data_IF_153635404155
#
_entry.id   IF_153635404155
#
_cell.length_a   1.000
_cell.length_b   1.000
_cell.length_c   1.000
_cell.angle_alpha   90.00
_cell.angle_beta   90.00
_cell.angle_gamma   90.00
#
_symmetry.space_group_name_H-M   'P 1'
#
loop_
_entity.id
_entity.type
_entity.pdbx_description
1 polymer ?
#
# COMPACT_ATOMS: atom_id res chain seq x y z
N UNK A 1 1.03 -7.15 59.97
CA UNK A 1 0.81 -8.69 60.03
C UNK A 1 -0.42 -8.70 59.71
N UNK A 2 -0.75 -9.74 57.97
CA UNK A 2 -1.18 -9.55 57.21
C UNK A 2 -1.74 -10.60 56.57
N UNK A 3 -2.66 -11.38 57.33
CA UNK A 3 -3.70 -12.04 56.52
C UNK A 3 -5.47 -12.28 56.93
N UNK A 4 -5.88 -11.23 56.37
CA UNK A 4 -7.50 -12.13 56.50
C UNK A 4 -8.07 -11.46 54.83
N UNK A 5 -8.87 -12.06 54.56
CA UNK A 5 -9.35 -11.81 53.11
C UNK A 5 -8.76 -12.67 51.90
N UNK A 6 -8.85 -14.16 51.78
CA UNK A 6 -8.47 -14.76 51.16
C UNK A 6 -9.27 -16.03 50.92
N UNK A 7 -10.79 -15.96 50.60
CA UNK A 7 -11.66 -16.93 50.47
C UNK A 7 -12.95 -16.56 49.57
N UNK A 8 -12.42 -15.49 48.55
CA UNK A 8 -13.14 -15.72 47.31
C UNK A 8 -13.13 -16.11 46.53
N UNK A 9 -13.12 -17.47 46.40
CA UNK A 9 -12.75 -18.45 45.86
C UNK A 9 -13.65 -18.54 44.48
N UNK A 10 -12.58 -18.69 43.22
CA UNK A 10 -13.24 -18.51 41.99
C UNK A 10 -14.07 -19.15 41.46
N UNK A 11 -15.67 -18.62 41.22
CA UNK A 11 -16.42 -19.77 40.92
C UNK A 11 -15.85 -20.26 39.58
N UNK A 12 -16.17 -21.53 39.01
CA UNK A 12 -15.34 -21.94 37.68
C UNK A 12 -16.77 -21.06 36.76
N UNK A 13 -15.87 -20.36 36.03
CA UNK A 13 -16.32 -20.49 34.23
C UNK A 13 -16.89 -21.24 33.66
N UNK A 14 -18.21 -21.63 33.74
CA UNK A 14 -18.25 -23.37 32.88
C UNK A 14 -19.88 -23.13 33.38
N UNK A 15 -20.20 -23.04 34.30
CA UNK A 15 -22.01 -23.56 34.59
C UNK A 15 -22.37 -22.35 33.80
N UNK A 16 -23.59 -22.78 33.02
CA UNK A 16 -24.34 -22.17 32.48
C UNK A 16 -25.05 -20.96 33.31
N UNK A 17 -25.23 -20.07 33.73
CA UNK A 17 -26.18 -19.17 34.01
C UNK A 17 -27.48 -20.34 34.95
N UNK A 18 -28.00 -20.37 35.74
CA UNK A 18 -29.08 -21.47 36.06
C UNK A 18 -29.89 -20.73 35.17
N UNK A 19 -30.86 -21.18 34.21
CA UNK A 19 -31.54 -20.89 33.51
C UNK A 19 -32.78 -20.24 34.07
N UNK A 20 -33.05 -18.68 33.94
CA UNK A 20 -34.40 -18.09 34.58
C UNK A 20 -35.40 -18.70 34.01
N UNK A 21 -35.52 -19.91 35.11
CA UNK A 21 -36.97 -20.55 34.66
C UNK A 21 -37.47 -19.68 34.09
N UNK A 22 -37.78 -19.61 32.52
CA UNK A 22 -38.88 -18.67 32.61
C UNK A 22 -40.32 -19.15 32.48
N UNK A 23 -40.52 -18.25 33.40
CA UNK A 23 -42.10 -18.31 34.26
C UNK A 23 -43.05 -19.02 33.24
N UNK A 24 -43.51 -20.01 33.50
CA UNK A 24 -44.30 -20.70 32.34
C UNK A 24 -45.64 -20.12 32.83
N UNK A 25 -45.98 -19.12 31.57
CA UNK A 25 -46.99 -17.92 31.97
C UNK A 25 -48.47 -19.42 32.17
N UNK A 26 -48.72 -18.70 33.21
CA UNK A 26 -49.81 -19.94 33.90
C UNK A 26 -50.11 -20.56 34.97
N UNK A 27 -48.91 -20.79 35.26
CA UNK A 27 -47.91 -21.69 36.78
C UNK A 27 -47.96 -20.28 38.25
N UNK A 28 -48.19 -20.92 39.48
CA UNK A 28 -48.47 -20.23 40.52
C UNK A 28 -46.78 -20.32 40.68
N UNK A 29 -46.51 -18.90 41.40
CA UNK A 29 -44.92 -18.90 41.89
C UNK A 29 -44.88 -19.34 42.98
N UNK A 30 -43.30 -19.28 43.43
CA UNK A 30 -42.80 -19.22 45.59
C UNK A 30 -43.98 -18.08 45.83
N UNK A 31 -43.81 -17.05 45.29
CA UNK A 31 -44.89 -15.78 46.05
C UNK A 31 -46.29 -15.70 46.21
N UNK A 32 -46.72 -16.84 45.20
CA UNK A 32 -48.27 -16.35 45.21
C UNK A 32 -49.01 -17.12 45.95
N UNK A 33 -49.85 -16.41 46.40
CA UNK A 33 -50.84 -16.80 47.85
C UNK A 33 -51.45 -18.52 47.45
N UNK A 34 -52.05 -19.75 48.20
CA UNK A 34 -52.86 -20.66 47.89
C UNK A 34 -54.01 -20.47 47.40
N UNK A 35 -54.66 -20.95 46.60
CA UNK A 35 -56.20 -20.51 46.77
C UNK A 35 -56.93 -20.85 47.80
N UNK A 36 -57.49 -20.50 48.13
CA UNK A 36 -58.26 -20.53 49.47
C UNK A 36 -59.40 -21.50 49.50
N UNK A 37 -59.72 -22.46 48.75
CA UNK A 37 -60.16 -23.94 48.44
C UNK A 37 -59.28 -24.01 48.53
N UNK A 38 -58.35 -24.69 48.47
CA UNK A 38 -57.02 -25.26 48.57
C UNK A 38 -56.44 -25.16 50.18
N UNK A 39 -56.49 -24.50 50.62
CA UNK A 39 -55.54 -23.88 51.82
C UNK A 39 -55.78 -25.30 53.11
N UNK A 40 -57.30 -25.66 52.70
CA UNK A 40 -57.33 -27.10 53.82
C UNK A 40 -57.43 -28.01 53.70
N UNK A 41 -57.34 -28.55 51.96
CA UNK A 41 -57.78 -29.58 51.17
C UNK A 41 -56.36 -30.62 51.30
N UNK A 42 -56.07 -31.37 52.05
CA UNK A 42 -55.38 -32.22 52.71
C UNK A 42 -55.55 -33.72 51.13
N UNK A 43 -54.35 -34.34 50.40
CA UNK A 43 -54.76 -35.12 49.38
C UNK A 43 -54.90 -36.49 50.12
N UNK A 44 -56.07 -36.68 50.18
CA UNK A 44 -56.56 -38.58 50.18
C UNK A 44 -56.07 -39.28 49.78
N UNK A 45 -55.31 -40.47 50.24
CA UNK A 45 -54.72 -41.52 49.32
C UNK A 45 -55.75 -42.57 48.92
N UNK A 46 -55.31 -42.88 47.54
CA UNK A 46 -57.21 -44.10 46.75
C UNK A 46 -56.64 -45.45 48.19
N UNK A 47 -57.59 -46.09 48.26
CA UNK A 47 -57.62 -47.21 48.61
C UNK A 47 -56.50 -48.12 48.08
N UNK A 48 -55.98 -49.22 48.36
CA UNK A 48 -55.25 -49.99 47.64
C UNK A 48 -55.41 -51.38 47.99
N UNK A 49 -55.48 -52.63 46.83
CA UNK A 49 -55.85 -53.62 47.37
C UNK A 49 -54.51 -54.42 47.19
N UNK A 50 -53.98 -54.57 48.63
CA UNK A 50 -52.80 -55.52 49.24
C UNK A 50 -51.82 -56.83 48.05
N UNK A 51 -52.82 -57.27 47.33
CA UNK A 51 -52.89 -58.69 46.33
C UNK A 51 -52.02 -57.67 45.16
N UNK A 52 -53.11 -56.83 44.53
CA UNK A 52 -52.07 -56.09 43.46
C UNK A 52 -51.07 -55.06 43.54
N UNK A 53 -50.67 -54.55 44.57
CA UNK A 53 -49.91 -53.47 45.15
C UNK A 53 -48.22 -54.35 44.96
N UNK A 54 -48.69 -55.94 46.11
CA UNK A 54 -47.57 -56.65 45.81
C UNK A 54 -46.97 -57.11 44.59
N UNK A 55 -48.12 -57.57 43.47
CA UNK A 55 -47.81 -57.94 41.78
C UNK A 55 -47.05 -56.75 41.54
N UNK A 56 -48.03 -55.62 41.16
CA UNK A 56 -47.34 -54.42 41.02
C UNK A 56 -45.88 -53.76 41.66
N UNK A 57 -45.73 -54.05 42.65
CA UNK A 57 -44.06 -53.60 43.19
C UNK A 57 -43.15 -54.60 42.18
N UNK A 58 -43.31 -55.82 42.85
CA UNK A 58 -42.58 -57.03 41.63
C UNK A 58 -42.01 -56.20 40.39
N UNK A 59 -42.97 -56.52 39.65
CA UNK A 59 -43.02 -55.95 38.58
C UNK A 59 -42.34 -54.69 37.90
N UNK A 60 -42.55 -53.86 38.52
CA UNK A 60 -42.26 -52.47 38.89
C UNK A 60 -40.59 -52.80 39.07
N UNK A 61 -40.07 -53.55 40.01
CA UNK A 61 -38.51 -53.74 40.62
C UNK A 61 -37.67 -54.46 39.52
N UNK A 62 -38.48 -55.50 38.77
CA UNK A 62 -37.91 -56.63 37.39
C UNK A 62 -37.55 -55.59 36.68
N UNK A 63 -39.19 -54.48 36.01
CA UNK A 63 -38.69 -53.86 34.84
C UNK A 63 -37.63 -52.93 34.96
N UNK A 64 -37.62 -52.43 35.85
CA UNK A 64 -36.57 -51.07 36.37
C UNK A 64 -35.03 -51.59 36.23
N UNK A 65 -35.15 -52.81 37.04
CA UNK A 65 -33.82 -53.53 36.87
C UNK A 65 -33.19 -53.84 35.36
N UNK A 66 -34.21 -54.58 34.64
CA UNK A 66 -33.64 -54.83 33.38
C UNK A 66 -33.53 -53.36 32.97
N UNK A 67 -34.74 -52.15 32.57
CA UNK A 67 -34.21 -50.82 31.98
C UNK A 67 -32.95 -50.42 32.30
N UNK A 68 -32.96 -50.54 33.91
CA UNK A 68 -30.97 -50.08 34.17
C UNK A 68 -30.02 -50.93 33.64
N UNK A 69 -30.15 -51.85 33.48
CA UNK A 69 -29.19 -53.27 33.02
C UNK A 69 -29.01 -52.51 31.22
N UNK A 70 -30.19 -52.21 30.62
CA UNK A 70 -29.98 -52.32 28.91
C UNK A 70 -29.51 -50.19 29.24
N UNK A 71 -29.87 -49.28 30.24
CA UNK A 71 -29.40 -48.03 30.56
C UNK A 71 -27.84 -48.14 30.51
N UNK A 72 -27.24 -48.97 30.90
CA UNK A 72 -26.01 -49.59 31.41
C UNK A 72 -25.01 -49.61 29.93
N UNK A 73 -25.48 -50.65 29.27
CA UNK A 73 -25.35 -51.20 27.59
C UNK A 73 -24.99 -50.04 26.61
N UNK A 74 -26.00 -48.85 26.54
CA UNK A 74 -25.79 -47.64 26.39
C UNK A 74 -24.89 -46.94 26.07
N UNK A 75 -24.71 -46.83 27.42
CA UNK A 75 -23.88 -45.69 28.44
C UNK A 75 -22.25 -46.53 27.87
N UNK A 76 -21.89 -47.64 27.87
CA UNK A 76 -20.90 -48.21 28.44
C UNK A 76 -20.34 -48.17 26.45
N UNK A 77 -22.07 -48.51 24.97
CA UNK A 77 -21.12 -47.94 23.71
C UNK A 77 -20.89 -46.42 23.53
N UNK A 78 -21.38 -46.00 23.80
CA UNK A 78 -21.37 -44.21 23.62
C UNK A 78 -20.15 -43.95 24.33
N UNK A 79 -19.45 -44.46 25.66
CA UNK A 79 -18.09 -44.63 26.15
C UNK A 79 -17.38 -45.16 24.70
N UNK A 80 -17.55 -46.16 24.42
CA UNK A 80 -16.27 -46.71 23.56
C UNK A 80 -16.61 -46.23 22.40
N UNK A 81 -17.81 -45.91 21.73
CA UNK A 81 -17.93 -44.78 20.25
C UNK A 81 -16.93 -43.55 20.59
N UNK A 82 -17.04 -42.57 21.50
CA UNK A 82 -16.29 -41.70 22.15
C UNK A 82 -14.62 -42.02 22.32
N UNK A 83 -14.80 -43.14 22.52
CA UNK A 83 -13.27 -43.26 22.61
C UNK A 83 -12.74 -44.15 21.20
N UNK A 84 -13.65 -44.60 20.36
CA UNK A 84 -12.67 -45.05 19.06
C UNK A 84 -12.77 -43.66 18.21
N UNK A 85 -13.70 -42.63 18.60
CA UNK A 85 -13.20 -41.55 17.63
C UNK A 85 -12.32 -40.77 18.19
N UNK A 86 -11.67 -40.67 18.82
CA UNK A 86 -10.40 -39.62 19.83
C UNK A 86 -9.57 -40.88 19.38
N UNK A 87 -9.37 -41.97 20.36
CA UNK A 87 -8.23 -42.60 19.93
C UNK A 87 -8.64 -44.23 19.61
N UNK A 88 -9.15 -44.59 18.20
CA UNK A 88 -9.61 -45.58 17.84
C UNK A 88 -8.07 -45.52 17.05
N UNK A 89 -7.69 -47.20 16.29
CA UNK A 89 -6.78 -47.36 15.36
C UNK A 89 -6.89 -46.55 14.00
N UNK A 90 -8.26 -46.48 14.20
CA UNK A 90 -8.48 -45.62 12.43
C UNK A 90 -8.51 -44.34 12.47
N UNK A 91 -8.55 -43.52 13.44
CA UNK A 91 -8.19 -42.40 13.75
C UNK A 91 -6.71 -41.96 14.06
N UNK A 92 -6.01 -43.38 14.36
CA UNK A 92 -4.91 -42.63 14.30
C UNK A 92 -3.74 -43.08 13.24
N UNK A 93 -4.07 -44.12 12.66
CA UNK A 93 -3.68 -44.26 11.19
C UNK A 93 -3.93 -43.20 10.42
N UNK A 94 -5.57 -42.52 10.38
CA UNK A 94 -5.50 -41.27 9.37
C UNK A 94 -4.60 -40.18 9.64
N UNK A 95 -4.28 -39.92 10.92
CA UNK A 95 -3.89 -39.07 11.38
C UNK A 95 -2.21 -39.14 11.09
N UNK A 96 -1.66 -40.01 11.34
CA UNK A 96 -0.11 -40.60 11.04
C UNK A 96 -0.27 -40.47 9.10
N UNK A 97 -1.10 -40.73 8.26
CA UNK A 97 -1.51 -40.41 7.17
C UNK A 97 -1.26 -39.16 6.64
N UNK A 98 -1.92 -38.43 7.27
CA UNK A 98 -2.16 -36.82 7.47
C UNK A 98 -1.14 -36.33 7.47
N UNK A 99 -0.33 -36.90 8.41
CA UNK A 99 0.84 -35.40 8.73
C UNK A 99 1.78 -36.36 7.68
N UNK A 100 1.97 -37.71 7.26
CA UNK A 100 2.87 -38.03 5.99
C UNK A 100 2.76 -37.15 5.04
N UNK A 101 1.32 -37.16 4.52
CA UNK A 101 1.64 -36.21 3.19
C UNK A 101 1.32 -35.04 3.40
N UNK A 102 0.88 -34.67 4.52
CA UNK A 102 1.54 -33.15 5.28
C UNK A 102 3.01 -32.47 4.64
N UNK A 103 3.50 -33.95 5.29
CA UNK A 103 5.14 -33.66 5.30
C UNK A 103 5.77 -33.44 3.01
N UNK A 104 5.17 -34.58 3.42
CA UNK A 104 5.47 -34.93 1.40
C UNK A 104 5.33 -33.25 0.65
N UNK A 105 3.93 -32.75 0.76
CA UNK A 105 3.31 -31.45 0.30
C UNK A 105 4.73 -30.47 0.45
N UNK A 106 4.72 -29.99 1.89
CA UNK A 106 6.21 -29.29 2.36
C UNK A 106 7.33 -29.64 1.70
N UNK A 107 7.35 -30.43 1.77
CA UNK A 107 8.75 -30.97 0.87
C UNK A 107 8.64 -30.70 -0.67
N UNK A 108 7.64 -30.89 -1.02
CA UNK A 108 7.25 -30.21 -2.51
C UNK A 108 7.38 -29.01 -2.75
N UNK A 109 6.78 -28.25 -1.67
CA UNK A 109 6.33 -26.44 -1.47
C UNK A 109 7.60 -26.34 -1.40
N UNK A 110 8.79 -26.40 -0.73
CA UNK A 110 9.97 -26.13 -0.16
C UNK A 110 11.01 -26.50 -1.93
N UNK A 111 10.50 -27.36 -2.45
CA UNK A 111 11.69 -27.43 -3.80
C UNK A 111 11.43 -26.27 -5.08
N UNK A 112 10.04 -26.33 -5.12
CA UNK A 112 9.33 -25.38 -5.79
C UNK A 112 9.91 -24.12 -5.59
N UNK A 113 9.59 -23.74 -4.06
CA UNK A 113 10.50 -22.05 -3.84
C UNK A 113 12.14 -22.12 -4.33
N UNK A 114 12.66 -23.31 -3.88
CA UNK A 114 13.74 -23.70 -4.21
C UNK A 114 14.04 -23.45 -5.64
N UNK A 115 13.81 -24.03 -6.51
CA UNK A 115 13.35 -23.76 -8.15
C UNK A 115 13.24 -21.91 -8.70
N UNK A 116 12.08 -21.63 -7.78
CA UNK A 116 11.50 -20.17 -8.76
C UNK A 116 12.60 -19.12 -7.26
N UNK A 117 13.61 -19.28 -6.79
CA UNK A 117 14.34 -18.98 -6.10
C UNK A 117 15.67 -18.54 -6.74
N UNK A 118 16.46 -19.61 -7.49
CA UNK A 118 17.53 -19.90 -8.43
C UNK A 118 17.07 -19.05 -10.32
N UNK A 119 15.63 -19.08 -10.67
CA UNK A 119 14.93 -18.44 -11.47
C UNK A 119 15.19 -16.91 -11.16
N UNK A 120 15.01 -16.18 -10.14
CA UNK A 120 14.91 -15.01 -9.21
C UNK A 120 15.92 -14.13 -9.18
N UNK A 121 17.19 -15.23 -8.93
CA UNK A 121 18.53 -14.88 -8.80
C UNK A 121 19.14 -14.92 -10.02
N UNK A 122 18.96 -15.43 -11.60
CA UNK A 122 19.45 -15.32 -12.63
C UNK A 122 18.82 -14.12 -13.00
N UNK A 123 17.50 -14.07 -13.08
CA UNK A 123 17.05 -12.45 -13.11
C UNK A 123 17.09 -11.22 -12.46
N UNK A 124 18.08 -11.21 -11.24
CA UNK A 124 18.54 -10.13 -10.54
C UNK A 124 19.68 -10.04 -11.01
N UNK A 125 20.69 -11.12 -11.90
CA UNK A 125 21.87 -10.80 -12.15
C UNK A 125 22.07 -10.27 -13.54
N UNK A 126 20.85 -10.31 -13.92
CA UNK A 126 20.63 -9.72 -15.66
C UNK A 126 20.05 -8.54 -15.13
N UNK A 127 19.52 -8.12 -14.29
CA UNK A 127 18.72 -6.46 -14.04
C UNK A 127 20.03 -5.94 -13.29
N UNK A 128 20.61 -6.59 -12.91
CA UNK A 128 22.36 -5.87 -12.37
C UNK A 128 23.46 -4.75 -13.11
N UNK A 129 23.28 -6.17 -14.45
CA UNK A 129 24.32 -5.71 -15.52
C UNK A 129 23.71 -5.29 -16.06
N UNK A 130 22.32 -4.81 -16.80
CA UNK A 130 21.45 -3.65 -17.16
C UNK A 130 21.88 -2.31 -16.28
N UNK A 131 21.88 -2.52 -14.93
CA UNK A 131 22.04 -1.16 -14.41
C UNK A 131 22.90 -0.60 -14.09
N UNK A 132 24.32 -1.76 -14.09
CA UNK A 132 25.54 -1.19 -14.37
C UNK A 132 25.58 -0.52 -15.94
N UNK A 133 25.29 -1.03 -17.44
CA UNK A 133 25.31 -0.26 -18.57
C UNK A 133 24.84 1.15 -18.32
N UNK A 134 23.49 1.51 -17.50
CA UNK A 134 22.44 2.36 -17.48
C UNK A 134 23.53 3.39 -16.76
N UNK A 135 24.22 3.18 -15.67
CA UNK A 135 24.95 3.84 -14.76
C UNK A 135 26.47 4.15 -15.49
N UNK A 136 26.84 3.64 -16.39
CA UNK A 136 28.24 3.69 -17.30
C UNK A 136 27.44 4.96 -17.82
N UNK A 137 26.56 4.65 -19.11
CA UNK A 137 26.20 5.85 -19.83
C UNK A 137 25.50 7.27 -19.21
N UNK A 138 25.19 7.54 -17.87
CA UNK A 138 24.99 7.98 -17.22
C UNK A 138 25.91 8.98 -16.79
N UNK A 139 26.90 8.03 -16.59
CA UNK A 139 28.14 8.89 -15.91
C UNK A 139 29.36 9.15 -17.08
N UNK A 140 29.17 8.39 -18.51
CA UNK A 140 29.26 8.85 -19.66
C UNK A 140 28.67 10.47 -19.75
N UNK A 141 27.41 10.89 -19.65
CA UNK A 141 26.93 11.95 -20.08
C UNK A 141 27.18 12.79 -19.17
N UNK A 142 27.09 12.25 -17.94
CA UNK A 142 27.11 14.04 -16.84
C UNK A 142 28.83 14.30 -16.84
N UNK A 143 29.42 13.84 -17.38
CA UNK A 143 31.33 13.79 -17.79
C UNK A 143 31.35 14.83 -19.24
N UNK A 144 30.53 14.30 -19.96
CA UNK A 144 30.37 15.58 -21.08
C UNK A 144 30.00 16.63 -21.36
N UNK A 145 28.71 16.55 -20.28
CA UNK A 145 27.98 17.55 -19.11
C UNK A 145 28.78 19.04 -18.27
N UNK A 146 29.56 18.19 -17.57
CA UNK A 146 30.41 18.77 -17.00
C UNK A 146 31.71 19.40 -17.65
N UNK A 147 32.22 18.23 -18.51
CA UNK A 147 33.21 19.15 -19.31
C UNK A 147 33.13 20.47 -20.36
N UNK A 148 31.43 20.03 -20.61
CA UNK A 148 30.70 21.37 -21.30
C UNK A 148 30.72 22.89 -20.49
N UNK A 149 30.40 22.34 -19.29
CA UNK A 149 29.90 23.45 -18.08
C UNK A 149 31.37 24.19 -18.20
N UNK A 150 32.40 23.16 -17.95
CA UNK A 150 33.80 24.04 -17.81
C UNK A 150 34.48 24.72 -18.55
N UNK A 151 33.94 24.38 -19.83
CA UNK A 151 34.86 24.66 -21.02
C UNK A 151 33.68 26.40 -20.67
N UNK A 152 32.53 26.72 -20.65
CA UNK A 152 31.30 27.52 -20.38
C UNK A 152 32.03 28.58 -19.41
N UNK A 153 32.85 28.51 -18.68
CA UNK A 153 32.87 29.08 -17.73
C UNK A 153 34.26 29.10 -17.50
N UNK A 154 34.89 28.50 -17.74
CA UNK A 154 36.81 28.96 -18.73
C UNK A 154 36.52 30.60 -19.38
N UNK A 155 35.84 30.03 -20.60
CA UNK A 155 35.29 31.32 -21.70
C UNK A 155 34.52 32.13 -20.70
N UNK A 156 33.79 32.71 -20.05
CA UNK A 156 33.39 33.35 -18.99
C UNK A 156 35.19 33.90 -18.18
N UNK A 157 35.52 33.24 -17.79
CA UNK A 157 36.24 34.25 -16.73
C UNK A 157 37.42 34.64 -17.64
N UNK A 158 38.11 34.19 -18.68
CA UNK A 158 38.67 34.61 -19.93
C UNK A 158 38.16 36.15 -20.36
N UNK A 159 37.15 35.95 -21.03
CA UNK A 159 36.28 37.40 -21.48
C UNK A 159 36.52 38.45 -20.54
N UNK A 160 36.35 38.17 -18.82
CA UNK A 160 35.95 39.13 -17.29
C UNK A 160 37.61 39.34 -17.29
N UNK A 161 38.66 38.54 -18.02
CA UNK A 161 39.84 39.55 -17.71
C UNK A 161 40.61 39.97 -18.77
N UNK A 162 39.69 39.96 -19.83
CA UNK A 162 40.00 41.12 -20.93
C UNK A 162 38.87 42.06 -20.33
N UNK A 163 37.67 42.33 -20.42
CA UNK A 163 37.26 43.14 -19.51
C UNK A 163 37.61 44.16 -18.28
N UNK A 164 38.39 42.94 -16.94
CA UNK A 164 39.09 43.99 -16.26
C UNK A 164 39.81 44.93 -16.70
N UNK A 165 40.71 44.55 -18.22
CA UNK A 165 41.76 45.37 -18.45
C UNK A 165 41.23 47.06 -18.70
N UNK A 166 40.02 47.35 -18.94
CA UNK A 166 38.92 47.99 -19.16
C UNK A 166 38.27 48.95 -18.13
N UNK A 167 38.70 48.06 -16.37
CA UNK A 167 38.37 48.99 -15.25
C UNK A 167 38.80 50.06 -15.10
N UNK A 168 38.69 51.16 -14.11
CA UNK A 168 39.18 52.08 -13.76
C UNK A 168 40.05 51.97 -12.58
N UNK A 169 41.24 51.86 -12.21
CA UNK A 169 42.52 51.59 -11.38
C UNK A 169 43.00 53.44 -11.32
N UNK A 170 43.05 53.39 -9.96
CA UNK A 170 43.80 54.36 -9.17
C UNK A 170 44.84 55.58 -10.16
N UNK A 171 45.35 54.48 -11.08
CA UNK A 171 46.41 55.26 -11.85
C UNK A 171 46.12 56.05 -13.12
N UNK A 172 44.82 55.24 -13.62
CA UNK A 172 44.17 55.76 -14.70
C UNK A 172 42.68 56.62 -14.57
N UNK A 173 42.73 57.12 -13.24
CA UNK A 173 41.40 57.81 -12.86
C UNK A 173 40.97 59.49 -13.75
N UNK A 174 42.18 60.09 -13.35
CA UNK A 174 41.73 61.15 -13.64
C UNK A 174 41.65 61.38 -15.62
N UNK A 175 42.29 60.75 -16.52
CA UNK A 175 43.03 60.64 -17.83
C UNK A 175 41.38 59.92 -18.28
N UNK A 176 40.88 59.06 -17.66
CA UNK A 176 39.20 58.55 -17.94
C UNK A 176 38.26 59.56 -17.71
N UNK A 177 38.25 60.48 -16.18
CA UNK A 177 37.26 60.94 -16.25
C UNK A 177 37.22 62.23 -17.25
N UNK A 178 38.42 62.76 -17.74
CA UNK A 178 38.18 63.84 -18.74
C UNK A 178 38.01 63.07 -19.89
N UNK A 179 38.21 61.85 -20.44
CA UNK A 179 37.95 60.96 -21.74
C UNK A 179 36.10 60.86 -21.51
N UNK A 180 35.56 60.80 -20.57
CA UNK A 180 33.79 60.69 -19.99
C UNK A 180 33.36 62.02 -20.33
N UNK A 181 33.98 62.88 -20.05
CA UNK A 181 33.84 64.46 -20.02
C UNK A 181 33.26 64.93 -21.70
N UNK A 182 34.76 64.48 -22.47
CA UNK A 182 34.75 64.66 -23.87
C UNK A 182 33.70 63.70 -24.45
N UNK A 183 33.53 62.57 -24.28
CA UNK A 183 32.63 61.69 -25.05
C UNK A 183 31.12 60.78 -24.55
N UNK A 184 30.09 62.17 -24.53
CA UNK A 184 28.48 61.70 -24.11
C UNK A 184 28.33 60.46 -24.78
N UNK A 185 27.91 59.39 -23.97
CA UNK A 185 27.52 58.09 -24.62
C UNK A 185 25.91 58.12 -24.52
N UNK A 186 24.50 58.40 -24.93
CA UNK A 186 23.84 57.82 -25.19
C UNK A 186 23.20 56.43 -25.24
N UNK A 187 22.48 56.29 -24.41
CA UNK A 187 22.01 55.30 -24.07
C UNK A 187 20.02 55.24 -24.99
N UNK A 188 19.93 56.43 -25.46
CA UNK A 188 18.32 56.52 -25.68
C UNK A 188 18.46 55.75 -27.20
N UNK A 189 17.85 54.52 -27.41
CA UNK A 189 16.81 54.05 -28.42
C UNK A 189 15.68 53.89 -28.21
N UNK A 190 15.04 53.89 -29.42
CA UNK A 190 13.69 53.41 -29.76
C UNK A 190 13.63 52.16 -30.16
N UNK A 191 12.33 51.49 -30.05
CA UNK A 191 12.05 50.37 -30.26
C UNK A 191 10.71 50.95 -31.43
N UNK A 192 10.35 50.01 -32.24
CA UNK A 192 9.18 50.11 -33.44
C UNK A 192 8.34 48.91 -33.27
N UNK A 193 7.08 49.14 -33.42
CA UNK A 193 6.17 47.95 -33.59
C UNK A 193 6.55 46.70 -33.95
N UNK A 194 7.54 46.56 -34.67
CA UNK A 194 8.39 45.01 -35.32
C UNK A 194 9.41 44.68 -34.68
N UNK A 195 9.26 45.51 -33.45
CA UNK A 195 10.61 45.28 -32.14
C UNK A 195 11.69 45.52 -32.83
N UNK A 196 12.04 46.32 -33.90
CA UNK A 196 13.55 46.99 -34.23
C UNK A 196 13.64 47.57 -33.57
N UNK A 197 15.18 47.87 -32.85
CA UNK A 197 15.70 49.04 -32.37
C UNK A 197 16.34 49.79 -32.62
N UNK A 198 16.13 50.85 -33.11
CA UNK A 198 17.06 52.67 -33.89
C UNK A 198 17.66 53.01 -32.71
N UNK A 199 18.59 53.18 -32.74
CA UNK A 199 19.75 54.33 -32.16
C UNK A 199 19.24 55.38 -32.67
N UNK A 200 20.08 56.40 -32.08
CA UNK A 200 19.62 58.00 -31.62
C UNK A 200 20.75 58.67 -32.86
N UNK A 201 22.10 57.89 -32.50
CA UNK A 201 23.11 58.24 -33.36
C UNK A 201 23.08 57.78 -34.68
N UNK A 202 22.27 58.18 -35.62
CA UNK A 202 22.70 58.93 -37.50
C UNK A 202 21.67 59.85 -37.65
N UNK A 203 21.58 61.27 -37.26
CA UNK A 203 21.16 62.32 -37.74
C UNK A 203 22.23 63.23 -38.00
N UNK A 204 22.55 63.04 -39.29
CA UNK A 204 23.43 63.80 -39.99
C UNK A 204 23.91 63.48 -41.54
N UNK A 205 23.72 61.79 -41.61
CA UNK A 205 24.92 61.55 -42.58
C UNK A 205 23.97 60.69 -43.63
N UNK A 206 22.21 60.69 -43.28
CA UNK A 206 21.34 60.22 -44.40
C UNK A 206 21.02 61.02 -45.09
N UNK A 207 20.85 62.52 -45.00
CA UNK A 207 20.56 63.61 -45.83
C UNK A 207 21.22 64.26 -47.18
N UNK A 208 22.09 63.39 -47.69
CA UNK A 208 23.66 63.85 -48.78
C UNK A 208 22.78 62.78 -49.74
N UNK A 209 22.65 61.75 -49.84
CA UNK A 209 22.67 60.41 -50.38
C UNK A 209 21.46 60.43 -51.26
N UNK A 210 20.15 60.75 -51.14
CA UNK A 210 19.21 61.02 -52.39
C UNK A 210 18.69 61.59 -53.18
N UNK A 211 19.61 61.78 -53.48
CA UNK A 211 19.67 63.02 -54.79
C UNK A 211 20.73 62.71 -56.05
N UNK A 212 21.15 61.39 -55.97
CA UNK A 212 22.39 61.33 -57.38
C UNK A 212 21.80 60.03 -57.33
N UNK A 213 21.15 59.46 -58.48
CA UNK A 213 21.13 58.14 -59.03
C UNK A 213 19.52 57.77 -59.59
N UNK A 214 19.40 58.96 -60.25
CA UNK A 214 18.54 58.46 -61.62
C UNK A 214 19.61 58.34 -62.52
N UNK A 215 18.89 57.20 -63.84
CA UNK A 215 19.48 56.80 -64.89
C UNK A 215 20.18 55.02 -64.31
N UNK A 216 19.79 54.10 -64.80
CA UNK A 216 20.93 53.49 -65.39
C UNK A 216 20.77 51.46 -64.92
N UNK A 217 20.14 50.86 -66.15
CA UNK A 217 20.24 49.41 -66.35
C UNK A 217 19.90 48.05 -65.77
N UNK A 218 18.57 48.07 -66.21
CA UNK A 218 18.27 46.65 -66.55
C UNK A 218 19.63 45.30 -65.77
N UNK A 219 19.16 44.58 -65.71
CA UNK A 219 20.08 43.37 -66.50
C UNK A 219 19.25 42.22 -65.47
N UNK A 220 18.47 41.11 -66.35
CA UNK A 220 18.00 39.65 -65.79
C UNK A 220 19.02 39.15 -65.03
N UNK A 221 17.78 38.63 -63.84
CA UNK A 221 18.50 37.17 -63.48
C UNK A 221 16.97 36.09 -63.16
N UNK A 222 17.40 34.63 -62.90
CA UNK A 222 16.35 34.02 -63.48
C UNK A 222 15.24 33.23 -62.46
N UNK A 223 14.26 33.52 -62.42
CA UNK A 223 13.59 32.82 -61.07
C UNK A 223 14.05 31.28 -61.16
N UNK A 224 13.78 30.40 -60.20
CA UNK A 224 14.02 29.08 -59.55
C UNK A 224 12.93 29.14 -58.60
N UNK A 225 11.91 28.26 -58.98
CA UNK A 225 10.97 27.69 -58.13
C UNK A 225 11.16 26.72 -56.79
N UNK A 226 10.77 27.30 -55.57
CA UNK A 226 10.88 26.12 -54.46
C UNK A 226 10.09 24.73 -54.60
N UNK A 227 10.56 23.77 -54.82
CA UNK A 227 9.78 22.53 -54.49
C UNK A 227 9.36 21.86 -53.18
N UNK A 228 8.26 20.69 -52.99
CA UNK A 228 6.87 21.17 -52.27
C UNK A 228 7.29 20.49 -50.34
N UNK A 229 6.42 20.87 -49.74
CA UNK A 229 6.70 21.07 -48.51
C UNK A 229 6.21 19.41 -47.76
N UNK A 230 6.84 18.67 -47.35
CA UNK A 230 6.56 17.84 -46.94
C UNK A 230 5.73 17.64 -45.37
N UNK A 231 4.34 17.38 -45.48
CA UNK A 231 3.33 17.14 -44.22
C UNK A 231 4.26 15.88 -43.49
N UNK A 232 4.15 15.67 -42.13
CA UNK A 232 4.68 15.09 -41.50
C UNK A 232 3.60 14.74 -39.91
N UNK A 233 2.29 13.89 -39.90
CA UNK A 233 1.64 13.92 -39.02
C UNK A 233 2.42 13.18 -38.28
N UNK A 234 2.06 13.77 -36.79
CA UNK A 234 1.79 12.74 -35.74
C UNK A 234 2.77 12.09 -35.24
N UNK A 235 2.96 12.73 -33.39
CA UNK A 235 2.57 11.46 -32.58
C UNK A 235 2.20 12.06 -31.36
N UNK A 236 1.12 11.33 -30.53
CA UNK A 236 -0.12 11.04 -29.05
C UNK A 236 0.81 10.65 -28.52
N UNK A 237 0.51 11.67 -26.91
CA UNK A 237 1.12 11.34 -25.62
C UNK A 237 1.44 9.86 -24.90
N UNK A 238 2.30 9.70 -24.19
CA UNK A 238 1.90 8.85 -23.45
C UNK A 238 2.73 9.98 -21.98
#
# INVERSE_FOLDING_TARGET
MLRALSTLGARPLGRPPAQFLLLARGRKTRHDPPAKSKIGRVATPPAVDPAELFVLTERYRQYRQTVRALRKEFVTEVRRKVHEARAGVLAERKALQDAAEHRELMAWNKAENQRLHELRMARLRQEAREQERRQAEEAAREAGEAEAWAQLKKREVLQLQEDAKDFITRENLEARVEEALDSPKSYNWRRDRHTRGHSGLCLWASQIASSFLYVGTFVHLRYIPPGPQTQGRGHFQQ
#
